data_IF_968911728254
#
_entry.id   IF_968911728254
#
_cell.length_a   1.000
_cell.length_b   1.000
_cell.length_c   1.000
_cell.angle_alpha   90.00
_cell.angle_beta   90.00
_cell.angle_gamma   90.00
#
_symmetry.space_group_name_H-M   'P 1'
#
loop_
_entity.id
_entity.type
_entity.pdbx_description
1 polymer ?
#
# COMPACT_ATOMS: atom_id res chain seq x y z
N UNK A 1 35.87 -18.86 37.22
CA UNK A 1 36.52 -17.11 37.41
C UNK A 1 34.89 -16.74 38.02
N UNK A 2 34.68 -16.75 39.31
CA UNK A 2 33.77 -15.71 40.20
C UNK A 2 33.39 -14.49 39.16
N UNK A 3 31.83 -14.83 38.97
CA UNK A 3 31.20 -13.61 38.55
C UNK A 3 30.74 -12.59 39.26
N UNK A 4 32.00 -11.76 39.85
CA UNK A 4 31.82 -10.49 40.75
C UNK A 4 30.97 -10.75 42.06
N UNK A 5 30.50 -12.03 42.82
CA UNK A 5 29.42 -12.20 43.22
C UNK A 5 30.64 -13.21 44.89
N UNK A 6 30.05 -11.86 45.78
CA UNK A 6 30.44 -12.84 47.53
C UNK A 6 29.67 -13.83 47.56
N UNK A 7 29.19 -14.99 47.73
CA UNK A 7 28.69 -15.88 48.33
C UNK A 7 28.42 -15.68 49.67
N UNK A 8 29.64 -14.55 50.38
CA UNK A 8 29.39 -14.24 52.26
C UNK A 8 28.95 -13.03 52.08
N UNK A 9 28.50 -12.35 51.35
CA UNK A 9 28.22 -11.05 51.60
C UNK A 9 26.84 -10.96 51.45
N UNK A 10 25.78 -11.11 52.81
CA UNK A 10 24.29 -11.25 52.21
C UNK A 10 23.48 -9.77 51.57
N UNK A 11 24.37 -8.96 51.32
CA UNK A 11 24.21 -7.68 50.88
C UNK A 11 24.81 -7.71 49.24
N UNK A 12 25.00 -8.66 48.56
CA UNK A 12 25.62 -8.68 47.47
C UNK A 12 24.12 -8.25 46.60
N UNK A 13 24.43 -7.38 45.43
CA UNK A 13 23.42 -6.97 44.74
C UNK A 13 22.65 -8.24 43.67
N UNK A 14 23.69 -9.27 43.52
CA UNK A 14 23.34 -10.27 42.59
C UNK A 14 22.56 -10.98 42.87
N UNK A 15 22.90 -11.37 44.21
CA UNK A 15 22.56 -12.49 45.33
C UNK A 15 20.76 -12.12 45.69
N UNK A 16 20.29 -10.73 45.38
CA UNK A 16 18.83 -10.67 45.53
C UNK A 16 18.15 -10.57 44.38
N UNK A 17 17.18 -12.24 44.67
CA UNK A 17 16.68 -12.51 43.28
C UNK A 17 15.56 -11.40 42.66
N UNK A 18 15.12 -10.13 43.14
CA UNK A 18 14.67 -9.26 42.63
C UNK A 18 15.60 -8.02 42.79
N UNK A 19 16.61 -8.19 42.87
CA UNK A 19 17.91 -6.86 41.84
C UNK A 19 18.10 -7.18 40.91
N UNK A 20 18.66 -5.92 40.23
CA UNK A 20 18.81 -5.33 38.91
C UNK A 20 20.26 -5.09 39.25
N UNK A 21 21.39 -6.09 38.71
CA UNK A 21 22.60 -5.81 39.42
C UNK A 21 23.29 -5.02 38.10
N UNK A 22 23.26 -5.02 37.16
CA UNK A 22 23.98 -4.28 36.11
C UNK A 22 22.98 -3.55 35.35
N UNK A 23 21.87 -3.12 35.74
CA UNK A 23 20.96 -2.23 35.19
C UNK A 23 20.17 -1.89 33.84
N UNK A 24 20.07 -3.42 33.39
CA UNK A 24 19.93 -3.93 31.71
C UNK A 24 18.13 -4.09 31.90
N UNK A 25 17.24 -4.24 33.10
CA UNK A 25 15.73 -4.52 33.29
C UNK A 25 15.42 -5.65 33.35
N UNK A 26 16.17 -6.51 33.50
CA UNK A 26 15.96 -8.01 33.71
C UNK A 26 16.33 -7.92 35.84
N UNK A 27 15.70 -8.92 36.08
CA UNK A 27 16.21 -9.02 37.54
C UNK A 27 17.10 -10.22 37.55
N UNK A 28 18.33 -10.32 38.51
CA UNK A 28 18.88 -11.45 39.02
C UNK A 28 18.24 -12.74 38.36
N UNK A 29 17.20 -12.96 38.89
CA UNK A 29 16.44 -14.34 38.96
C UNK A 29 15.71 -14.39 37.67
N UNK A 30 14.88 -13.92 36.63
CA UNK A 30 15.12 -14.00 35.06
C UNK A 30 16.83 -14.28 34.60
N UNK A 31 17.43 -13.46 35.01
CA UNK A 31 18.85 -13.76 34.14
C UNK A 31 19.69 -14.88 34.05
N UNK A 32 19.07 -15.60 35.75
CA UNK A 32 19.30 -16.92 35.57
C UNK A 32 18.70 -17.59 35.33
N UNK A 33 17.43 -17.36 34.87
CA UNK A 33 16.43 -18.10 34.41
C UNK A 33 17.36 -18.64 32.59
N UNK A 34 17.06 -16.92 31.79
CA UNK A 34 17.87 -17.10 30.79
C UNK A 34 19.19 -17.45 30.66
N UNK A 35 20.32 -17.84 31.75
CA UNK A 35 21.13 -18.28 31.54
C UNK A 35 22.60 -17.07 31.42
N UNK A 36 21.97 -16.15 31.48
CA UNK A 36 22.99 -14.45 31.24
C UNK A 36 23.40 -14.44 32.16
N UNK A 37 24.32 -13.06 32.70
CA UNK A 37 25.51 -13.07 33.97
C UNK A 37 24.99 -11.48 34.41
N UNK A 38 24.58 -11.81 36.27
CA UNK A 38 23.84 -10.36 36.52
C UNK A 38 24.53 -9.53 36.50
N UNK A 39 26.31 -9.36 35.98
CA UNK A 39 26.87 -7.80 36.53
C UNK A 39 27.11 -7.78 35.00
N UNK A 40 26.74 -7.92 33.27
CA UNK A 40 26.69 -7.39 32.55
C UNK A 40 25.31 -7.27 31.80
N UNK A 41 25.54 -6.39 31.45
CA UNK A 41 24.31 -6.14 30.53
C UNK A 41 23.93 -6.91 29.28
N UNK A 42 25.35 -7.29 28.53
CA UNK A 42 25.53 -7.68 27.62
C UNK A 42 26.28 -8.98 27.84
N UNK A 43 25.63 -9.95 28.38
CA UNK A 43 26.14 -11.28 28.68
C UNK A 43 27.37 -11.97 27.37
N UNK A 44 26.84 -12.00 25.56
CA UNK A 44 27.94 -12.47 24.83
C UNK A 44 28.80 -10.93 24.29
N UNK A 45 28.54 -10.23 24.48
CA UNK A 45 28.92 -9.10 24.05
C UNK A 45 29.00 -8.42 22.99
N UNK A 46 27.77 -9.01 22.27
CA UNK A 46 27.64 -8.14 20.53
C UNK A 46 27.55 -6.89 21.05
N UNK A 47 26.90 -6.10 22.05
CA UNK A 47 26.28 -4.90 22.42
C UNK A 47 25.13 -4.52 22.51
N UNK A 48 24.48 -5.65 22.73
CA UNK A 48 23.05 -5.10 22.53
C UNK A 48 22.77 -6.19 23.90
N UNK A 49 21.88 -5.54 24.75
CA UNK A 49 21.22 -5.61 26.57
C UNK A 49 20.84 -7.39 26.06
N UNK A 50 20.71 -8.28 27.41
CA UNK A 50 20.62 -9.25 27.78
C UNK A 50 18.53 -9.20 27.63
N UNK A 51 18.27 -8.06 27.99
CA UNK A 51 16.96 -7.85 28.37
C UNK A 51 16.05 -7.66 26.66
N UNK A 52 17.32 -6.99 25.87
CA UNK A 52 16.50 -6.35 24.53
C UNK A 52 16.76 -7.44 23.57
N UNK A 53 17.39 -8.45 23.92
CA UNK A 53 17.52 -9.64 23.07
C UNK A 53 16.08 -10.44 23.47
N UNK A 54 16.30 -10.90 24.72
CA UNK A 54 15.20 -11.80 25.10
C UNK A 54 13.52 -10.86 24.79
N UNK A 55 13.49 -10.01 24.71
CA UNK A 55 12.29 -9.24 24.16
C UNK A 55 12.32 -9.35 22.89
N UNK A 56 13.35 -9.49 21.74
CA UNK A 56 13.32 -9.24 20.43
C UNK A 56 13.48 -10.56 19.88
N UNK A 57 13.30 -11.54 20.65
CA UNK A 57 13.53 -13.14 20.68
C UNK A 57 15.05 -13.49 20.06
N UNK A 58 16.18 -12.54 20.44
CA UNK A 58 17.50 -13.44 20.21
C UNK A 58 17.92 -13.62 21.12
N UNK A 59 19.29 -14.76 20.89
CA UNK A 59 19.69 -15.54 21.81
C UNK A 59 20.49 -14.68 22.86
N UNK A 60 20.54 -14.33 24.19
CA UNK A 60 21.57 -13.32 24.95
C UNK A 60 22.75 -13.89 25.07
N UNK A 61 23.19 -15.53 24.69
CA UNK A 61 24.55 -16.07 24.50
C UNK A 61 24.90 -16.09 23.38
N UNK A 62 24.43 -15.93 22.27
CA UNK A 62 24.95 -16.23 20.75
C UNK A 62 25.32 -14.82 20.16
N UNK A 63 26.69 -14.34 20.61
CA UNK A 63 27.03 -13.22 20.06
C UNK A 63 27.25 -12.91 18.53
N UNK A 64 26.46 -14.44 17.75
CA UNK A 64 26.02 -13.90 15.97
C UNK A 64 24.69 -14.01 16.06
N UNK A 65 23.49 -13.66 16.90
CA UNK A 65 22.24 -13.34 16.56
C UNK A 65 22.46 -12.09 16.73
N UNK A 66 22.28 -10.97 15.96
CA UNK A 66 21.95 -9.79 15.96
C UNK A 66 20.53 -9.33 16.26
N UNK A 67 20.17 -8.52 17.06
CA UNK A 67 18.65 -7.63 17.03
C UNK A 67 18.62 -7.40 15.67
N UNK A 68 18.13 -7.61 14.74
CA UNK A 68 17.21 -7.71 13.86
C UNK A 68 16.74 -6.16 13.34
N UNK A 69 16.86 -5.27 12.34
CA UNK A 69 16.44 -3.86 11.98
C UNK A 69 16.16 -3.62 10.69
N UNK A 70 15.17 -2.92 10.49
CA UNK A 70 14.62 -2.22 8.55
C UNK A 70 15.55 -0.71 8.87
N UNK A 71 16.85 -0.52 8.50
CA UNK A 71 16.89 0.90 7.92
C UNK A 71 16.56 1.51 7.85
N UNK A 72 16.47 3.20 7.93
CA UNK A 72 16.02 3.82 7.21
C UNK A 72 16.59 3.85 5.08
N UNK A 73 15.34 3.31 4.46
CA UNK A 73 15.94 3.48 3.21
C UNK A 73 16.19 1.65 3.02
N UNK A 74 16.08 0.72 3.52
CA UNK A 74 15.95 -0.53 3.21
C UNK A 74 14.62 -0.91 2.79
N UNK A 75 13.58 -0.67 3.19
CA UNK A 75 12.05 -0.30 2.66
C UNK A 75 12.26 0.42 1.29
N UNK A 76 12.17 -0.70 0.36
CA UNK A 76 11.91 -0.15 -1.39
C UNK A 76 11.05 -0.38 -1.77
N UNK A 77 10.71 0.51 -3.04
CA UNK A 77 9.45 -0.06 -4.01
C UNK A 77 10.21 -0.74 -5.45
N UNK A 78 9.62 -1.85 -5.96
CA UNK A 78 10.13 -2.65 -7.15
C UNK A 78 9.67 -2.51 -8.26
N UNK A 79 8.18 -2.90 -7.57
CA UNK A 79 6.99 -2.43 -8.55
C UNK A 79 5.84 -2.11 -7.96
N UNK A 80 5.41 -1.05 -9.16
CA UNK A 80 4.40 0.17 -8.76
C UNK A 80 3.61 0.06 -9.81
N UNK A 81 2.08 0.68 -9.53
CA UNK A 81 1.20 0.97 -10.60
C UNK A 81 0.83 -0.31 -10.88
N UNK A 82 0.56 -1.09 -10.36
CA UNK A 82 -0.17 -2.52 -11.23
C UNK A 82 -2.02 -2.25 -11.17
N UNK A 83 -2.62 -2.63 -11.80
CA UNK A 83 -3.98 -2.18 -11.89
C UNK A 83 -4.96 -3.54 -11.23
N UNK A 84 -5.82 -2.42 -10.45
CA UNK A 84 -6.79 -3.12 -9.40
C UNK A 84 -7.49 -3.83 -9.49
N UNK A 85 -6.95 -5.03 -10.15
CA UNK A 85 -7.82 -6.04 -10.75
C UNK A 85 -7.93 -7.40 -9.95
N UNK A 86 -7.17 -7.42 -8.90
CA UNK A 86 -6.14 -8.68 -7.86
C UNK A 86 -5.41 -9.79 -8.41
N UNK A 87 -5.04 -9.55 -9.40
CA UNK A 87 -4.58 -10.14 -10.27
C UNK A 87 -2.74 -9.74 -10.23
N UNK A 88 -2.72 -8.34 -11.09
CA UNK A 88 -1.52 -7.66 -11.08
C UNK A 88 -1.00 -7.57 -9.98
N UNK A 89 0.56 -7.49 -9.98
CA UNK A 89 0.97 -7.33 -8.35
C UNK A 89 1.78 -6.30 -8.56
N UNK A 90 1.85 -5.36 -7.38
CA UNK A 90 3.21 -4.37 -6.99
C UNK A 90 3.73 -5.51 -6.34
N UNK A 91 4.93 -4.65 -5.78
CA UNK A 91 6.19 -5.49 -5.47
C UNK A 91 6.95 -4.58 -4.21
N UNK A 92 7.36 -4.72 -3.07
CA UNK A 92 8.55 -4.53 -2.04
C UNK A 92 9.77 -4.91 -2.00
N UNK A 93 10.52 -4.69 -1.83
CA UNK A 93 11.65 -5.19 -1.34
C UNK A 93 12.28 -4.28 0.07
N UNK A 94 12.50 -5.41 1.24
CA UNK A 94 13.25 -5.21 2.72
C UNK A 94 14.48 -5.67 2.33
N UNK A 95 15.35 -5.30 3.03
CA UNK A 95 16.33 -5.46 3.79
C UNK A 95 16.71 -5.21 5.30
N UNK A 96 17.05 -6.09 6.21
CA UNK A 96 17.42 -6.72 7.08
C UNK A 96 18.33 -6.72 7.84
N UNK A 97 19.43 -5.89 8.26
CA UNK A 97 20.53 -5.53 8.96
C UNK A 97 20.53 -5.85 10.77
N UNK A 98 21.68 -6.05 11.18
CA UNK A 98 21.70 -5.68 12.19
C UNK A 98 22.19 -4.23 12.55
N UNK A 99 22.10 -3.79 13.54
CA UNK A 99 22.91 -1.72 14.13
C UNK A 99 23.96 -1.53 13.58
N UNK A 100 24.83 -2.62 13.22
CA UNK A 100 26.16 -1.72 12.31
C UNK A 100 25.73 -2.38 11.08
N UNK A 101 24.59 -2.36 10.68
CA UNK A 101 24.55 -2.55 9.24
C UNK A 101 24.74 -3.29 8.15
N UNK A 102 24.94 -4.98 8.70
CA UNK A 102 25.16 -6.59 8.15
C UNK A 102 24.06 -6.83 7.99
N UNK A 103 24.02 -7.41 6.69
CA UNK A 103 22.66 -7.98 6.41
C UNK A 103 22.98 -9.53 7.04
N UNK A 104 20.80 -9.99 7.87
CA UNK A 104 20.73 -10.74 8.51
C UNK A 104 19.93 -11.75 7.68
N UNK A 105 20.35 -13.12 7.46
CA UNK A 105 19.69 -14.12 6.55
C UNK A 105 18.51 -14.74 7.55
N UNK A 106 17.49 -15.34 7.32
CA UNK A 106 16.36 -16.28 7.61
C UNK A 106 15.55 -15.66 8.78
N UNK A 107 15.69 -14.12 8.60
CA UNK A 107 14.59 -13.05 9.61
C UNK A 107 13.68 -13.03 8.78
N UNK A 108 12.31 -13.72 9.90
CA UNK A 108 10.83 -13.33 9.30
C UNK A 108 10.18 -12.05 9.30
N UNK A 109 9.59 -10.86 8.55
CA UNK A 109 9.27 -9.77 8.15
C UNK A 109 8.05 -9.74 8.51
N UNK A 110 6.80 -9.05 9.35
CA UNK A 110 5.80 -8.90 9.17
C UNK A 110 5.45 -7.79 8.26
N UNK A 111 4.90 -7.90 7.18
CA UNK A 111 4.03 -7.29 6.21
C UNK A 111 2.79 -6.68 6.50
N UNK A 112 2.20 -5.44 6.33
CA UNK A 112 0.62 -4.98 6.68
C UNK A 112 0.58 -4.27 5.17
N UNK A 113 -0.09 -3.87 5.06
CA UNK A 113 -0.79 -2.58 3.93
C UNK A 113 -2.20 -2.80 4.01
N UNK A 114 -2.20 -1.31 4.11
CA UNK A 114 -3.80 -0.43 4.11
C UNK A 114 -4.71 -1.37 2.58
N UNK A 115 -5.81 -0.03 2.76
CA UNK A 115 -6.48 0.22 1.55
C UNK A 115 -7.20 -1.27 0.80
N UNK A 116 -7.27 -2.00 1.56
CA UNK A 116 -7.62 -3.10 1.28
C UNK A 116 -6.53 -4.34 0.10
N UNK A 117 -5.01 -3.55 -0.27
CA UNK A 117 -3.90 -4.64 -0.25
C UNK A 117 -4.22 -6.01 0.57
N UNK A 118 -3.53 -6.96 -0.38
CA UNK A 118 -3.39 -8.25 0.17
C UNK A 118 -2.23 -8.55 -0.24
N UNK A 119 -1.61 -8.64 0.70
CA UNK A 119 -0.38 -9.21 1.24
C UNK A 119 -0.04 -10.52 0.72
N UNK A 120 1.29 -10.86 -0.36
CA UNK A 120 1.74 -11.81 -0.88
C UNK A 120 2.01 -12.77 0.81
N UNK A 121 2.51 -13.82 0.37
CA UNK A 121 3.65 -14.85 1.17
C UNK A 121 4.81 -13.93 1.38
N UNK A 122 5.10 -14.08 3.06
CA UNK A 122 6.50 -13.43 3.02
C UNK A 122 7.34 -14.56 3.63
N UNK A 123 8.78 -14.64 2.82
CA UNK A 123 9.62 -15.36 3.16
C UNK A 123 10.24 -15.19 3.97
N UNK A 124 11.74 -15.75 4.56
CA UNK A 124 12.81 -15.33 5.55
C UNK A 124 13.21 -14.62 4.27
N UNK A 125 14.52 -13.75 5.20
CA UNK A 125 15.36 -12.89 4.16
C UNK A 125 16.41 -14.05 3.85
N UNK A 126 16.79 -13.58 2.58
CA UNK A 126 18.55 -14.29 2.27
C UNK A 126 19.48 -13.81 2.46
N UNK A 127 20.51 -14.97 1.86
CA UNK A 127 22.03 -13.95 2.78
C UNK A 127 22.11 -12.79 2.39
N UNK A 128 21.88 -12.09 1.88
CA UNK A 128 21.95 -10.51 1.53
C UNK A 128 20.96 -9.72 2.45
N UNK A 129 20.41 -10.76 3.65
CA UNK A 129 19.55 -10.06 4.51
C UNK A 129 18.05 -9.69 3.29
N UNK A 130 17.79 -9.93 2.49
CA UNK A 130 16.88 -9.00 1.26
C UNK A 130 15.43 -10.06 1.50
N UNK A 131 14.42 -9.81 1.35
CA UNK A 131 13.08 -10.81 1.07
C UNK A 131 12.68 -9.50 0.02
N UNK A 132 11.65 -10.16 -1.00
CA UNK A 132 10.49 -9.21 -2.12
C UNK A 132 9.36 -9.58 -1.59
N UNK A 133 8.42 -8.85 -1.25
CA UNK A 133 6.96 -9.21 -1.13
C UNK A 133 5.68 -8.84 -2.18
N UNK A 134 5.14 -9.27 -2.80
CA UNK A 134 4.48 -9.13 -3.63
C UNK A 134 2.84 -8.62 -3.54
N UNK A 135 2.15 -7.79 -3.77
CA UNK A 135 0.70 -7.56 -3.36
C UNK A 135 0.06 -7.16 -4.35
N UNK A 136 -1.50 -7.69 -3.99
CA UNK A 136 -2.20 -7.58 -5.08
C UNK A 136 -3.56 -6.28 -4.30
N UNK A 137 -4.53 -6.04 -5.47
CA UNK A 137 -5.23 -5.40 -4.81
C UNK A 137 -6.71 -5.53 -5.68
N UNK A 138 -8.08 -5.27 -5.21
CA UNK A 138 -8.78 -4.74 -6.35
C UNK A 138 -9.68 -3.50 -5.86
N UNK A 139 -8.99 -2.58 -5.25
CA UNK A 139 -9.35 -1.44 -4.65
C UNK A 139 -8.01 -0.15 -5.55
N UNK A 140 -8.11 0.43 -6.84
CA UNK A 140 -7.20 2.00 -7.23
C UNK A 140 -7.21 3.04 -5.67
N UNK A 141 -5.92 3.13 -6.08
CA UNK A 141 -5.19 4.24 -5.20
C UNK A 141 -4.06 3.79 -4.45
N UNK A 142 -3.87 4.55 -3.23
CA UNK A 142 -2.11 4.34 -2.97
C UNK A 142 -2.57 3.58 -1.54
N UNK A 143 -1.88 2.31 -1.32
CA UNK A 143 -1.90 1.97 -0.61
C UNK A 143 -0.46 1.88 0.46
N UNK A 144 -0.26 1.87 1.99
CA UNK A 144 0.48 2.09 2.57
C UNK A 144 1.02 0.86 2.88
N UNK A 145 2.33 0.36 2.53
CA UNK A 145 2.92 -0.93 3.05
C UNK A 145 4.16 -0.54 4.43
N UNK A 146 3.61 -1.64 5.19
CA UNK A 146 4.16 -1.61 6.54
C UNK A 146 5.19 -2.72 6.61
N UNK A 147 6.52 -2.60 6.88
CA UNK A 147 7.68 -3.59 7.22
C UNK A 147 7.72 -3.46 8.66
N UNK A 148 7.95 -4.88 9.76
CA UNK A 148 8.26 -4.76 10.58
C UNK A 148 8.62 -6.07 11.07
N UNK A 149 9.95 -5.55 12.07
CA UNK A 149 10.66 -6.67 12.54
C UNK A 149 10.96 -5.95 14.33
N UNK A 150 11.31 -7.06 15.31
CA UNK A 150 11.54 -6.64 16.55
C UNK A 150 10.87 -5.07 16.73
N UNK A 151 9.75 -4.98 16.84
CA UNK A 151 9.31 -3.84 17.58
C UNK A 151 9.79 -2.70 16.00
N UNK A 152 10.75 -2.41 15.50
CA UNK A 152 10.99 -1.38 14.35
C UNK A 152 10.25 -1.54 12.98
N UNK A 153 9.85 -0.77 12.78
CA UNK A 153 8.41 -0.41 10.98
C UNK A 153 9.07 0.48 10.40
N UNK A 154 8.61 0.04 9.40
CA UNK A 154 8.92 1.16 7.91
C UNK A 154 7.68 1.06 7.09
N UNK A 155 7.95 2.30 5.96
CA UNK A 155 6.20 2.59 5.59
C UNK A 155 7.06 2.67 4.13
N UNK A 156 6.45 2.43 3.09
CA UNK A 156 6.50 2.73 1.85
C UNK A 156 5.37 3.13 1.17
N UNK A 157 5.03 4.23 0.45
CA UNK A 157 3.43 4.00 -0.74
C UNK A 157 3.45 3.60 -1.91
N UNK A 158 2.80 2.41 -2.00
CA UNK A 158 2.40 2.06 -3.78
C UNK A 158 1.22 2.39 -4.17
N UNK A 159 1.02 2.78 -5.34
CA UNK A 159 -0.34 2.68 -5.92
C UNK A 159 -0.69 1.58 -6.94
N UNK A 160 -2.09 1.12 -6.63
CA UNK A 160 -2.90 0.48 -7.25
C UNK A 160 -3.38 1.41 -8.43
N UNK A 161 -3.75 1.42 -9.73
CA UNK A 161 -3.98 1.98 -11.08
C UNK A 161 -5.41 1.44 -11.32
N UNK A 162 -6.41 2.02 -11.55
CA UNK A 162 -7.64 1.44 -12.41
C UNK A 162 -7.18 0.96 -13.66
N UNK A 163 -8.07 -0.45 -14.11
CA UNK A 163 -7.66 -1.05 -15.34
C UNK A 163 -8.29 -0.25 -16.58
N UNK A 164 -7.34 0.17 -17.26
CA UNK A 164 -7.86 0.69 -17.89
C UNK A 164 -8.10 -0.12 -19.71
N UNK A 165 -7.33 -1.29 -19.97
CA UNK A 165 -7.88 -2.12 -20.42
C UNK A 165 -8.89 -2.81 -20.60
N UNK A 166 -9.76 -3.18 -19.45
CA UNK A 166 -11.26 -2.92 -19.07
C UNK A 166 -12.59 -1.85 -18.74
N UNK A 167 -11.84 -0.66 -19.93
CA UNK A 167 -12.37 0.46 -19.20
C UNK A 167 -13.69 0.33 -20.41
N UNK A 168 -14.89 0.76 -19.73
CA UNK A 168 -16.32 0.92 -20.04
C UNK A 168 -17.71 2.03 -19.29
N UNK A 169 -18.52 2.08 -20.12
CA UNK A 169 -19.72 3.27 -20.01
C UNK A 169 -20.61 2.00 -19.30
N UNK A 170 -20.35 2.00 -17.91
CA UNK A 170 -21.66 1.08 -17.01
C UNK A 170 -23.05 1.91 -17.32
N UNK A 171 -24.19 0.87 -17.03
CA UNK A 171 -25.49 1.37 -17.02
C UNK A 171 -25.56 2.35 -16.13
N UNK A 172 -26.37 3.50 -16.94
CA UNK A 172 -26.85 5.01 -16.19
C UNK A 172 -25.35 5.81 -15.90
N UNK A 173 -23.93 5.30 -16.60
CA UNK A 173 -23.23 6.29 -16.63
C UNK A 173 -23.05 7.54 -17.58
N UNK A 174 -24.07 6.65 -18.73
CA UNK A 174 -24.20 8.25 -19.40
C UNK A 174 -25.69 9.17 -19.08
N UNK A 175 -25.61 10.25 -18.07
CA UNK A 175 -26.69 10.86 -18.52
C UNK A 175 -27.10 12.48 -18.88
N UNK A 176 -27.99 12.88 -18.78
CA UNK A 176 -28.38 14.61 -19.64
C UNK A 176 -28.01 15.26 -18.30
N UNK A 177 -27.34 16.14 -18.49
CA UNK A 177 -26.95 17.55 -17.70
C UNK A 177 -28.09 18.59 -17.94
N UNK A 178 -28.06 18.86 -19.29
CA UNK A 178 -28.64 20.17 -19.87
C UNK A 178 -29.80 19.48 -20.83
N UNK A 179 -31.06 19.99 -21.08
CA UNK A 179 -31.84 19.30 -22.13
C UNK A 179 -32.82 20.66 -22.82
N UNK A 180 -33.17 20.25 -23.64
CA UNK A 180 -34.26 21.58 -24.24
C UNK A 180 -33.70 22.60 -24.56
N UNK A 181 -32.82 22.70 -24.95
CA UNK A 181 -31.84 23.69 -25.83
C UNK A 181 -32.79 24.05 -27.50
N UNK A 182 -33.08 25.40 -28.09
CA UNK A 182 -33.73 25.96 -28.76
C UNK A 182 -32.47 25.13 -29.57
N UNK A 183 -33.40 24.60 -31.00
CA UNK A 183 -32.75 24.58 -32.06
C UNK A 183 -31.97 25.41 -32.96
N UNK A 184 -31.46 26.21 -32.54
CA UNK A 184 -30.87 27.44 -33.23
C UNK A 184 -29.30 27.17 -33.77
N UNK A 185 -29.15 26.15 -33.50
CA UNK A 185 -27.29 25.98 -33.65
C UNK A 185 -26.15 26.73 -32.60
N UNK A 186 -26.71 27.59 -31.64
CA UNK A 186 -25.89 27.94 -30.52
C UNK A 186 -26.34 27.66 -29.28
N UNK A 187 -27.50 27.15 -28.99
CA UNK A 187 -28.19 27.10 -27.33
C UNK A 187 -27.54 25.62 -27.64
N UNK A 188 -27.06 24.97 -26.33
CA UNK A 188 -26.41 23.83 -26.05
C UNK A 188 -27.58 22.71 -25.02
N UNK A 189 -27.44 21.81 -25.35
CA UNK A 189 -28.19 20.04 -24.81
C UNK A 189 -26.34 19.60 -24.23
N UNK A 190 -26.63 18.99 -23.19
CA UNK A 190 -25.46 18.44 -22.49
C UNK A 190 -25.28 17.34 -22.07
N UNK A 191 -24.21 16.14 -21.98
CA UNK A 191 -24.75 15.38 -21.47
C UNK A 191 -23.21 15.09 -20.89
N UNK A 192 -23.30 14.29 -19.61
CA UNK A 192 -22.07 13.79 -19.08
C UNK A 192 -22.24 12.23 -18.94
N UNK A 193 -20.53 11.67 -19.13
CA UNK A 193 -19.98 10.53 -19.43
C UNK A 193 -19.13 10.39 -18.07
N UNK A 194 -19.45 8.85 -17.30
CA UNK A 194 -18.66 8.50 -16.68
C UNK A 194 -17.76 7.24 -17.48
N UNK A 195 -16.55 7.22 -17.09
CA UNK A 195 -15.86 5.98 -17.63
C UNK A 195 -15.52 5.17 -16.52
N UNK A 196 -15.47 4.00 -16.15
CA UNK A 196 -15.03 3.21 -15.07
C UNK A 196 -14.73 1.96 -15.79
N UNK A 197 -13.60 1.15 -14.79
CA UNK A 197 -12.74 -0.03 -15.16
C UNK A 197 -14.01 -1.01 -14.97
N UNK A 198 -13.46 -2.51 -14.99
CA UNK A 198 -14.69 -3.29 -15.01
C UNK A 198 -14.75 -3.80 -12.95
N UNK A 199 -13.97 -3.57 -12.16
CA UNK A 199 -14.23 -3.40 -11.04
C UNK A 199 -14.67 -1.48 -10.93
N UNK A 200 -15.36 -1.07 -11.28
CA UNK A 200 -16.06 0.22 -11.40
C UNK A 200 -15.40 1.42 -10.45
N UNK A 201 -13.95 1.27 -10.75
CA UNK A 201 -13.30 2.33 -10.82
C UNK A 201 -13.24 3.57 -11.44
N UNK A 202 -12.89 4.63 -11.19
CA UNK A 202 -13.15 5.70 -12.29
C UNK A 202 -11.91 5.45 -12.91
N UNK A 203 -11.98 5.99 -14.36
CA UNK A 203 -10.57 6.04 -15.16
C UNK A 203 -10.29 7.43 -15.72
N UNK A 204 -9.28 8.20 -15.50
CA UNK A 204 -8.79 9.13 -15.96
C UNK A 204 -8.26 8.93 -17.10
N UNK A 205 -8.35 10.37 -17.44
CA UNK A 205 -7.65 10.18 -18.81
C UNK A 205 -7.73 9.27 -20.27
N UNK A 206 -9.25 8.91 -20.39
CA UNK A 206 -10.15 8.05 -21.37
C UNK A 206 -10.55 8.99 -22.16
N UNK A 207 -10.38 8.93 -23.69
CA UNK A 207 -11.55 9.28 -24.22
C UNK A 207 -12.58 8.60 -25.00
N UNK A 208 -13.39 9.32 -24.79
CA UNK A 208 -14.73 8.72 -25.07
C UNK A 208 -15.18 9.14 -26.74
N UNK A 209 -15.50 8.12 -27.22
CA UNK A 209 -16.44 8.66 -28.82
C UNK A 209 -17.68 8.61 -28.57
N UNK A 210 -17.63 9.62 -29.06
CA UNK A 210 -19.43 10.29 -28.91
C UNK A 210 -19.85 10.52 -30.41
N UNK A 211 -21.17 10.08 -30.64
CA UNK A 211 -22.03 10.51 -32.02
C UNK A 211 -23.67 11.07 -31.09
N UNK A 212 -23.79 11.49 -32.02
CA UNK A 212 -25.34 12.04 -32.25
C UNK A 212 -26.16 11.66 -33.43
N UNK A 213 -27.79 11.65 -32.91
CA UNK A 213 -28.77 11.19 -34.12
C UNK A 213 -29.58 13.04 -34.42
N UNK A 214 -29.97 12.81 -35.54
CA UNK A 214 -30.90 14.39 -35.70
C UNK A 214 -30.15 15.48 -36.30
N UNK A 215 -28.75 15.14 -36.97
CA UNK A 215 -27.49 15.72 -37.32
C UNK A 215 -27.42 17.11 -35.77
N UNK A 216 -27.61 16.64 -35.32
CA UNK A 216 -27.01 17.27 -33.77
C UNK A 216 -25.29 17.36 -34.02
N UNK A 217 -24.73 18.42 -33.56
CA UNK A 217 -23.57 18.39 -33.56
C UNK A 217 -22.58 18.35 -32.10
N UNK A 218 -22.20 16.88 -31.77
CA UNK A 218 -21.11 16.73 -30.84
C UNK A 218 -20.07 18.10 -30.65
N UNK A 219 -20.15 18.15 -29.59
CA UNK A 219 -18.72 19.31 -29.15
C UNK A 219 -17.50 18.79 -29.16
N UNK A 220 -16.20 19.49 -28.78
CA UNK A 220 -15.03 18.65 -28.57
C UNK A 220 -15.42 18.14 -27.32
N UNK A 221 -14.57 16.40 -27.33
CA UNK A 221 -14.79 16.03 -26.01
C UNK A 221 -13.23 15.97 -25.70
N UNK A 222 -13.42 16.27 -24.30
CA UNK A 222 -12.13 16.30 -23.82
C UNK A 222 -11.77 14.99 -22.73
N UNK A 223 -10.61 14.29 -22.74
CA UNK A 223 -10.43 13.27 -21.66
C UNK A 223 -11.32 13.49 -20.44
N UNK A 224 -11.41 12.30 -19.70
CA UNK A 224 -11.75 11.61 -18.51
C UNK A 224 -11.03 12.48 -17.34
N UNK A 225 -11.92 13.06 -16.74
CA UNK A 225 -11.31 14.05 -14.96
C UNK A 225 -10.75 12.10 -14.32
N UNK A 226 -10.22 12.95 -13.11
CA UNK A 226 -10.14 11.75 -11.59
C UNK A 226 -11.15 11.42 -11.13
N UNK A 227 -12.30 11.99 -11.59
CA UNK A 227 -13.13 10.76 -11.52
C UNK A 227 -13.85 10.00 -12.59
N UNK A 228 -12.73 10.19 -13.37
CA UNK A 228 -13.38 9.38 -14.44
C UNK A 228 -14.87 9.64 -15.30
N UNK A 229 -15.47 11.39 -15.47
CA UNK A 229 -16.62 11.90 -15.65
C UNK A 229 -15.69 13.04 -17.26
N UNK A 230 -16.43 13.02 -17.84
CA UNK A 230 -16.37 13.87 -19.06
C UNK A 230 -17.92 14.79 -19.42
N UNK A 231 -17.85 16.05 -19.62
CA UNK A 231 -19.01 16.65 -19.82
C UNK A 231 -18.96 17.35 -21.08
N UNK A 232 -19.87 16.89 -22.28
CA UNK A 232 -20.11 17.14 -23.63
C UNK A 232 -21.11 18.05 -24.05
N UNK A 233 -20.92 18.93 -24.80
CA UNK A 233 -21.95 19.68 -25.29
C UNK A 233 -22.43 19.38 -26.78
N UNK A 234 -23.73 19.66 -26.97
CA UNK A 234 -24.35 19.15 -27.97
C UNK A 234 -25.36 20.94 -28.87
N UNK A 235 -25.53 20.99 -30.27
CA UNK A 235 -26.31 21.85 -30.31
C UNK A 235 -26.92 21.35 -31.90
N UNK A 236 -27.76 21.93 -32.06
CA UNK A 236 -28.61 21.22 -33.52
C UNK A 236 -29.24 22.95 -34.05
N UNK A 237 -29.73 22.83 -35.49
CA UNK A 237 -30.49 23.41 -36.21
C UNK A 237 -32.08 22.46 -36.37
N UNK A 238 -32.05 21.58 -36.11
CA UNK A 238 -33.04 20.69 -36.09
C UNK A 238 -34.03 20.33 -34.69
N UNK A 239 -34.90 20.90 -34.86
CA UNK A 239 -35.76 20.70 -33.02
C UNK A 239 -36.12 19.01 -33.51
N UNK A 240 -36.45 18.60 -32.41
CA UNK A 240 -36.67 16.63 -32.20
C UNK A 240 -35.77 15.97 -31.42
N UNK A 241 -36.07 14.96 -31.13
CA UNK A 241 -34.98 13.80 -30.28
C UNK A 241 -33.72 13.53 -30.85
N UNK A 242 -32.60 13.82 -30.42
CA UNK A 242 -31.16 13.09 -30.81
C UNK A 242 -30.88 11.95 -29.66
N UNK A 243 -30.55 11.22 -30.48
CA UNK A 243 -30.25 10.30 -29.37
C UNK A 243 -28.25 10.03 -29.31
N UNK A 244 -28.04 10.26 -28.62
CA UNK A 244 -26.60 10.71 -28.23
C UNK A 244 -26.22 9.34 -27.97
N UNK A 245 -25.06 8.86 -28.67
CA UNK A 245 -23.69 7.30 -28.64
C UNK A 245 -22.77 7.71 -27.74
N UNK A 246 -22.22 7.40 -26.90
CA UNK A 246 -21.60 7.09 -26.06
C UNK A 246 -20.46 5.72 -26.40
N UNK A 247 -19.30 5.75 -26.73
CA UNK A 247 -18.72 4.10 -26.90
C UNK A 247 -17.26 4.84 -26.35
N UNK A 248 -16.56 3.24 -25.73
CA UNK A 248 -15.16 3.19 -25.65
C UNK A 248 -14.97 1.68 -25.42
N UNK A 249 -13.80 1.65 -25.80
CA UNK A 249 -12.99 0.05 -25.85
C UNK A 249 -14.46 -1.30 -26.34
N UNK A 250 -15.30 -0.88 -27.57
CA UNK A 250 -16.24 -1.58 -28.41
C UNK A 250 -17.52 -2.18 -27.26
N UNK A 251 -17.66 -1.19 -25.78
CA UNK A 251 -18.83 -0.94 -25.42
C UNK A 251 -19.60 0.73 -25.78
N UNK A 252 -20.77 0.53 -25.43
CA UNK A 252 -21.90 1.39 -25.69
C UNK A 252 -22.73 1.91 -25.02
N UNK A 253 -22.93 3.38 -24.67
CA UNK A 253 -24.27 3.54 -24.24
C UNK A 253 -25.09 4.95 -24.70
N UNK A 254 -26.26 4.75 -24.77
CA UNK A 254 -27.33 6.07 -25.29
C UNK A 254 -28.05 6.52 -24.26
N UNK A 255 -28.13 7.73 -24.94
CA UNK A 255 -29.11 8.66 -24.02
C UNK A 255 -29.75 9.86 -25.13
N UNK A 256 -31.26 10.27 -24.68
CA UNK A 256 -31.80 10.62 -25.99
C UNK A 256 -31.84 12.34 -25.30
N UNK A 257 -31.63 13.21 -25.90
CA UNK A 257 -31.92 14.63 -25.53
C UNK A 257 -32.66 15.30 -26.36
N UNK A 258 -33.16 16.64 -25.94
CA UNK A 258 -34.55 17.11 -26.84
C UNK A 258 -34.02 18.55 -27.44
N UNK A 259 -33.94 18.59 -28.65
CA UNK A 259 -34.07 20.45 -29.19
C UNK A 259 -35.34 20.53 -29.32
N UNK A 260 -35.85 22.02 -29.09
CA UNK A 260 -37.07 22.46 -29.06
C UNK A 260 -37.05 23.75 -30.16
N UNK A 261 -38.37 23.81 -30.70
CA UNK A 261 -38.48 24.65 -31.74
C UNK A 261 -37.69 26.28 -31.28
#
# INVERSE_FOLDING_TARGET
>A
ITNGSDPLNPNDPVQDPHGDADGDGLTNAEEHQHGTDPNKPDTDGDGISDKDEITNGTDPLDPNDPAATIAAGNLTVVTNDAAANGVATNSVKMKVTDVSGNPLKNRQVTVAADNSAVVGTVALTDTNGEVTVTLTSTRAGISTVTAAINGTSRTVDITFVADSSTATIATGNLTVVTNDAVANGTATNSVKVKVTDANNHPLENQLVTMTAGNSAVVGTVALTDTNGEVTVTLTSTRAGISTVTAAINGTSRTVDVTFIA
#
